data_IF_196895273465
#
_entry.id   IF_196895273465
#
_cell.length_a   1.000
_cell.length_b   1.000
_cell.length_c   1.000
_cell.angle_alpha   90.00
_cell.angle_beta   90.00
_cell.angle_gamma   90.00
#
_symmetry.space_group_name_H-M   'P 1'
#
loop_
_entity.id
_entity.type
_entity.pdbx_description
1 polymer ?
#
# COMPACT_ATOMS: atom_id res chain seq x y z
N UNK A 1 -35.04 5.65 -27.59
CA UNK A 1 -34.12 6.75 -27.67
C UNK A 1 -34.16 7.49 -26.38
N UNK A 2 -32.78 7.36 -25.43
CA UNK A 2 -32.69 8.43 -24.11
C UNK A 2 -33.86 9.30 -23.37
N UNK A 3 -34.07 7.91 -22.49
CA UNK A 3 -34.20 8.26 -21.28
C UNK A 3 -33.00 8.23 -20.62
N UNK A 4 -32.23 9.42 -20.43
CA UNK A 4 -31.31 9.93 -19.56
C UNK A 4 -31.72 9.80 -18.00
N UNK A 5 -31.24 8.71 -17.06
CA UNK A 5 -31.50 9.24 -16.03
C UNK A 5 -30.28 10.26 -15.80
N UNK A 6 -31.19 11.29 -14.91
CA UNK A 6 -29.90 12.36 -14.72
C UNK A 6 -29.62 12.26 -13.17
N UNK A 7 -28.32 11.18 -13.17
CA UNK A 7 -27.18 11.47 -11.57
C UNK A 7 -27.39 13.38 -11.48
N UNK A 8 -27.01 13.38 -10.40
CA UNK A 8 -26.92 14.56 -10.15
C UNK A 8 -25.32 14.78 -9.55
N UNK A 9 -23.96 14.22 -10.18
CA UNK A 9 -23.23 14.57 -9.27
C UNK A 9 -23.09 16.07 -8.47
N UNK A 10 -22.28 15.93 -7.41
CA UNK A 10 -21.77 17.50 -6.77
C UNK A 10 -21.76 18.42 -7.50
N UNK A 11 -20.78 17.98 -8.98
CA UNK A 11 -20.26 18.86 -10.04
C UNK A 11 -21.91 19.68 -10.80
N UNK A 12 -22.91 19.10 -10.90
CA UNK A 12 -23.92 19.20 -11.68
C UNK A 12 -24.45 20.35 -11.69
N UNK A 13 -24.65 21.20 -13.06
CA UNK A 13 -25.30 22.51 -13.04
C UNK A 13 -26.98 22.78 -12.06
N UNK A 14 -27.33 21.26 -11.82
CA UNK A 14 -28.64 21.22 -11.34
C UNK A 14 -27.94 21.51 -9.56
N UNK A 15 -27.39 20.77 -8.99
CA UNK A 15 -26.67 20.65 -7.59
C UNK A 15 -26.26 22.32 -7.44
N UNK A 16 -25.52 22.73 -8.26
CA UNK A 16 -24.51 24.22 -8.11
C UNK A 16 -25.71 25.31 -7.77
N UNK A 17 -26.77 24.94 -9.14
CA UNK A 17 -28.27 26.49 -8.93
C UNK A 17 -28.74 25.84 -7.51
N UNK A 18 -29.00 25.02 -7.14
CA UNK A 18 -29.77 24.42 -5.59
C UNK A 18 -28.87 24.49 -4.58
N UNK A 19 -27.76 24.92 -4.82
CA UNK A 19 -26.79 25.33 -3.78
C UNK A 19 -26.45 26.79 -3.81
N UNK A 20 -26.77 27.25 -4.68
CA UNK A 20 -26.82 28.86 -4.95
C UNK A 20 -28.10 29.46 -4.30
N UNK A 21 -29.35 28.87 -4.91
CA UNK A 21 -30.79 29.16 -4.46
C UNK A 21 -30.37 29.16 -2.82
N UNK A 22 -30.38 27.81 -2.33
CA UNK A 22 -30.14 27.92 -0.21
C UNK A 22 -28.72 28.61 -0.08
N UNK A 23 -27.88 28.80 -0.71
CA UNK A 23 -27.17 30.16 0.21
C UNK A 23 -27.97 31.50 -0.10
N UNK A 24 -28.43 31.74 -0.70
CA UNK A 24 -28.99 32.78 -1.23
C UNK A 24 -31.01 33.05 0.03
N UNK A 25 -31.05 32.19 0.59
CA UNK A 25 -32.13 31.59 1.07
C UNK A 25 -33.26 32.06 0.59
N UNK A 26 -33.31 31.95 -0.32
CA UNK A 26 -34.89 31.76 -1.34
C UNK A 26 -35.98 30.66 -1.20
N UNK A 27 -36.59 30.45 -0.06
CA UNK A 27 -37.40 29.31 -0.05
C UNK A 27 -38.31 29.39 -1.43
N UNK A 28 -38.57 29.73 -2.33
CA UNK A 28 -39.48 30.01 -3.34
C UNK A 28 -38.66 29.45 -4.52
N UNK A 29 -37.58 30.03 -4.53
CA UNK A 29 -36.43 29.68 -5.84
C UNK A 29 -36.06 27.87 -5.73
N UNK A 30 -35.91 27.52 -4.34
CA UNK A 30 -35.87 26.34 -3.92
C UNK A 30 -36.39 25.15 -3.90
N UNK A 31 -37.73 25.47 -3.71
CA UNK A 31 -39.28 24.44 -3.90
C UNK A 31 -39.44 24.41 -5.74
N UNK A 32 -38.57 25.29 -6.46
CA UNK A 32 -39.45 25.93 -7.47
C UNK A 32 -38.22 24.84 -8.35
N UNK A 33 -37.01 24.57 -7.99
CA UNK A 33 -36.20 23.82 -8.49
C UNK A 33 -36.50 21.92 -7.91
N UNK A 34 -36.59 21.68 -6.99
CA UNK A 34 -37.22 20.89 -6.73
C UNK A 34 -38.84 20.54 -7.15
N UNK A 35 -38.91 21.03 -7.41
CA UNK A 35 -40.42 20.26 -8.16
C UNK A 35 -40.09 20.02 -10.06
N UNK A 36 -38.75 20.95 -9.96
CA UNK A 36 -37.93 20.76 -11.11
C UNK A 36 -37.64 19.58 -11.31
N UNK A 37 -36.86 18.99 -10.55
CA UNK A 37 -36.03 17.75 -10.22
C UNK A 37 -37.07 16.47 -10.19
N UNK A 38 -36.68 15.87 -11.11
CA UNK A 38 -37.24 14.30 -11.14
C UNK A 38 -36.95 13.88 -10.05
N UNK A 39 -38.26 13.36 -9.45
CA UNK A 39 -37.48 12.54 -8.34
C UNK A 39 -36.62 11.39 -8.62
N UNK A 40 -35.68 10.79 -8.08
CA UNK A 40 -34.51 9.38 -8.22
C UNK A 40 -35.93 8.66 -8.06
N UNK A 41 -35.86 7.92 -9.23
CA UNK A 41 -36.42 6.19 -8.75
C UNK A 41 -35.68 5.69 -8.34
N UNK A 42 -35.39 5.96 -6.44
CA UNK A 42 -35.06 4.50 -5.90
C UNK A 42 -35.91 3.57 -6.23
N UNK A 43 -36.25 2.30 -7.07
CA UNK A 43 -36.86 1.71 -6.59
C UNK A 43 -36.57 0.87 -5.44
N UNK A 44 -37.35 0.45 -4.41
CA UNK A 44 -37.37 -0.13 -3.11
C UNK A 44 -38.03 -1.03 -3.82
N UNK A 45 -37.53 -2.19 -4.44
CA UNK A 45 -37.01 -3.91 -4.44
C UNK A 45 -37.49 -4.30 -2.92
N UNK A 46 -38.39 -4.68 -2.32
CA UNK A 46 -38.27 -4.71 -1.07
C UNK A 46 -38.31 -6.87 -1.36
N UNK A 47 -37.40 -7.45 -1.32
CA UNK A 47 -37.26 -8.47 -1.02
C UNK A 47 -38.36 -9.80 -0.37
N UNK A 48 -39.06 -10.47 -1.07
CA UNK A 48 -40.37 -11.80 -0.68
C UNK A 48 -41.59 -11.24 -1.19
N UNK A 49 -42.22 -11.30 -1.79
CA UNK A 49 -43.62 -12.00 -1.75
C UNK A 49 -44.94 -11.13 -1.97
N UNK A 50 -45.14 -9.90 -1.07
CA UNK A 50 -45.59 -9.28 -0.86
C UNK A 50 -46.12 -8.34 -2.20
N UNK A 51 -46.61 -8.53 -3.55
CA UNK A 51 -47.26 -7.95 -4.54
C UNK A 51 -47.99 -6.50 -4.84
N UNK A 52 -48.28 -6.35 -3.24
CA UNK A 52 -49.71 -5.10 -2.50
C UNK A 52 -49.29 -3.93 -1.62
N UNK A 53 -47.68 -3.63 -1.76
CA UNK A 53 -47.83 -2.21 -1.47
C UNK A 53 -46.55 -1.59 -2.10
N UNK A 54 -47.05 -0.41 -2.43
CA UNK A 54 -46.12 0.70 -3.63
C UNK A 54 -45.06 1.32 -2.74
N UNK A 55 -43.80 1.15 -3.20
CA UNK A 55 -42.75 1.30 -2.73
C UNK A 55 -42.16 2.69 -3.67
N UNK A 56 -42.21 3.72 -3.09
CA UNK A 56 -41.54 4.84 -3.56
C UNK A 56 -41.15 5.53 -2.34
N UNK A 57 -39.70 5.67 -2.29
CA UNK A 57 -39.84 6.51 -0.45
C UNK A 57 -38.89 7.75 -1.35
N UNK A 58 -39.37 9.00 -0.64
CA UNK A 58 -38.92 10.01 -1.93
C UNK A 58 -38.30 11.03 -0.44
N UNK A 59 -36.84 10.45 -0.72
CA UNK A 59 -35.84 11.74 -0.63
C UNK A 59 -35.11 12.41 -1.31
N UNK A 60 -35.46 13.45 -1.54
CA UNK A 60 -34.64 14.85 -1.99
C UNK A 60 -33.16 14.66 -2.33
N UNK A 61 -32.93 15.10 -3.41
CA UNK A 61 -31.11 15.36 -3.19
C UNK A 61 -30.81 16.27 -2.43
N UNK A 62 -31.12 16.84 -1.29
CA UNK A 62 -30.45 17.96 -0.71
C UNK A 62 -29.76 16.98 0.82
N UNK A 63 -30.29 15.91 1.02
CA UNK A 63 -29.10 15.42 1.56
C UNK A 63 -27.68 15.06 0.76
N UNK A 64 -27.73 15.11 -0.49
CA UNK A 64 -26.35 15.37 -0.72
C UNK A 64 -25.70 17.12 -0.60
N UNK A 65 -26.28 17.76 -0.20
CA UNK A 65 -26.33 19.29 -0.43
C UNK A 65 -25.91 19.01 1.27
N UNK A 66 -26.09 18.47 2.18
CA UNK A 66 -25.71 18.89 3.52
C UNK A 66 -26.63 20.09 4.33
N UNK A 67 -27.37 20.53 4.05
CA UNK A 67 -28.29 21.08 4.39
C UNK A 67 -29.17 20.93 5.82
N UNK A 68 -29.14 21.29 6.56
CA UNK A 68 -29.73 21.11 8.17
C UNK A 68 -31.16 21.57 8.03
N UNK A 69 -31.43 22.80 7.78
CA UNK A 69 -32.86 23.36 8.21
C UNK A 69 -33.73 22.49 6.93
N UNK A 70 -33.27 21.77 5.81
CA UNK A 70 -34.23 21.82 4.56
C UNK A 70 -34.27 20.10 5.20
N UNK A 71 -33.38 19.32 5.92
CA UNK A 71 -33.99 18.09 6.31
C UNK A 71 -34.86 18.28 7.15
N UNK A 72 -34.80 19.32 8.13
CA UNK A 72 -35.79 19.63 9.09
C UNK A 72 -37.17 19.42 8.33
N UNK A 73 -37.53 20.70 7.36
CA UNK A 73 -38.54 20.88 6.82
C UNK A 73 -39.27 19.88 6.41
N UNK A 74 -37.91 19.11 5.32
CA UNK A 74 -38.78 17.78 4.86
C UNK A 74 -39.71 16.34 5.63
N UNK A 75 -38.73 16.36 6.76
CA UNK A 75 -39.13 15.42 7.60
C UNK A 75 -40.84 15.73 8.57
N UNK A 76 -40.96 17.19 8.49
CA UNK A 76 -42.15 17.36 9.09
C UNK A 76 -43.07 17.52 8.07
N UNK A 77 -42.93 17.70 6.71
CA UNK A 77 -43.80 17.72 5.77
C UNK A 77 -44.15 16.18 5.46
N UNK A 78 -43.09 14.99 5.07
CA UNK A 78 -43.13 13.70 4.56
C UNK A 78 -42.58 13.05 5.72
N UNK A 79 -43.68 12.27 6.62
CA UNK A 79 -43.62 11.24 7.63
C UNK A 79 -42.90 9.84 7.06
N UNK A 80 -41.77 10.37 6.37
CA UNK A 80 -41.03 9.15 6.28
C UNK A 80 -39.47 8.33 7.00
N UNK A 81 -39.31 7.13 6.84
CA UNK A 81 -38.59 6.41 7.06
C UNK A 81 -36.84 6.72 7.27
N UNK A 82 -36.31 7.07 7.87
CA UNK A 82 -35.29 7.71 8.25
C UNK A 82 -33.78 6.42 7.81
N UNK A 83 -34.58 5.46 7.48
CA UNK A 83 -33.61 4.23 6.99
C UNK A 83 -33.54 3.61 5.43
N UNK A 84 -34.41 4.62 4.54
CA UNK A 84 -34.58 4.54 3.40
C UNK A 84 -33.83 4.22 2.28
N UNK A 85 -33.68 3.26 1.86
CA UNK A 85 -32.23 2.76 0.62
C UNK A 85 -32.25 3.37 -0.63
N UNK A 86 -31.16 4.56 -0.81
CA UNK A 86 -31.19 4.80 -2.27
C UNK A 86 -30.43 3.95 -3.04
N UNK A 87 -30.86 3.86 -4.08
CA UNK A 87 -30.14 2.88 -5.61
C UNK A 87 -29.60 3.88 -6.32
N UNK A 88 -28.30 3.65 -6.80
CA UNK A 88 -27.37 4.35 -7.62
C UNK A 88 -27.58 3.58 -8.65
N UNK A 89 -27.98 3.95 -9.41
CA UNK A 89 -27.33 2.84 -10.73
C UNK A 89 -26.58 4.06 -12.20
N UNK A 90 -25.11 3.06 -12.08
CA UNK A 90 -24.37 4.06 -12.73
C UNK A 90 -24.59 3.68 -14.09
N UNK A 91 -24.39 4.84 -15.44
CA UNK A 91 -24.36 4.99 -16.70
C UNK A 91 -24.12 3.87 -17.28
N UNK A 92 -23.09 2.83 -16.94
CA UNK A 92 -22.36 2.56 -17.54
C UNK A 92 -22.90 0.99 -16.85
N UNK A 93 -22.56 -0.13 -18.18
CA UNK A 93 -23.16 -1.31 -18.39
C UNK A 93 -21.90 -2.18 -18.20
N UNK A 94 -21.58 -2.76 -17.18
CA UNK A 94 -20.72 -3.55 -16.06
C UNK A 94 -20.88 -5.68 -16.37
N UNK A 95 -20.09 -6.05 -16.74
CA UNK A 95 -20.29 -7.44 -16.54
C UNK A 95 -19.77 -7.95 -15.14
N UNK A 96 -20.98 -7.95 -14.55
CA UNK A 96 -21.40 -8.78 -13.33
C UNK A 96 -21.33 -10.14 -12.67
N UNK A 97 -20.35 -10.54 -11.89
CA UNK A 97 -21.27 -12.04 -12.17
C UNK A 97 -22.16 -12.35 -10.88
N UNK A 98 -23.25 -12.60 -10.74
CA UNK A 98 -24.09 -13.09 -10.03
C UNK A 98 -23.74 -13.70 -8.69
N UNK A 99 -23.89 -13.23 -7.79
CA UNK A 99 -23.20 -14.03 -7.00
C UNK A 99 -23.92 -15.56 -6.64
N UNK A 100 -22.69 -16.38 -6.29
CA UNK A 100 -23.09 -17.94 -6.04
C UNK A 100 -24.15 -18.54 -5.32
N UNK A 101 -25.14 -17.67 -4.50
CA UNK A 101 -26.64 -17.81 -3.93
C UNK A 101 -26.91 -18.20 -4.87
N UNK A 102 -27.19 -17.57 -5.84
CA UNK A 102 -28.62 -17.68 -6.74
C UNK A 102 -28.34 -18.91 -8.01
N UNK A 103 -27.31 -19.26 -8.71
CA UNK A 103 -26.45 -19.94 -9.77
C UNK A 103 -25.58 -21.07 -9.30
N UNK A 104 -24.97 -21.07 -8.47
CA UNK A 104 -23.41 -21.69 -7.81
C UNK A 104 -22.09 -21.51 -8.55
N UNK A 105 -20.90 -22.59 -8.85
CA UNK A 105 -19.65 -22.01 -8.90
C UNK A 105 -19.53 -21.66 -10.27
N UNK A 106 -20.48 -21.52 -10.87
CA UNK A 106 -20.71 -21.26 -12.74
C UNK A 106 -21.10 -19.70 -13.12
N UNK A 107 -21.01 -19.27 -12.26
CA UNK A 107 -21.72 -17.60 -11.91
C UNK A 107 -21.74 -17.10 -13.49
N UNK A 108 -23.00 -16.86 -13.16
CA UNK A 108 -23.63 -16.41 -14.56
C UNK A 108 -23.51 -15.08 -14.96
N UNK A 109 -22.71 -14.67 -15.76
CA UNK A 109 -22.33 -13.51 -16.25
C UNK A 109 -23.20 -12.41 -16.93
N UNK A 110 -23.56 -11.55 -16.70
CA UNK A 110 -25.07 -10.76 -16.77
C UNK A 110 -23.97 -9.34 -17.39
N UNK A 111 -24.62 -8.60 -18.38
CA UNK A 111 -24.23 -7.46 -18.43
C UNK A 111 -25.56 -6.56 -18.02
N UNK A 112 -25.73 -6.19 -16.68
CA UNK A 112 -25.95 -5.11 -16.06
C UNK A 112 -25.92 -3.82 -15.14
N UNK A 113 -26.26 -2.90 -15.27
CA UNK A 113 -26.02 -1.31 -14.40
C UNK A 113 -25.67 -2.17 -13.18
N UNK A 114 -24.38 -1.30 -12.37
CA UNK A 114 -23.66 -1.34 -11.12
C UNK A 114 -25.16 -0.74 -10.05
N UNK A 115 -25.97 -1.39 -9.66
CA UNK A 115 -26.75 -0.96 -8.51
C UNK A 115 -26.21 -0.99 -7.16
N UNK A 116 -25.55 0.55 -6.59
CA UNK A 116 -25.19 0.47 -5.38
C UNK A 116 -26.15 0.99 -4.99
N UNK A 117 -26.54 0.34 -2.92
CA UNK A 117 -27.44 0.71 -2.40
C UNK A 117 -27.25 1.27 -1.38
N UNK A 118 -27.35 2.65 -1.14
CA UNK A 118 -26.80 3.39 0.36
C UNK A 118 -27.69 4.06 0.63
N UNK A 119 -27.29 4.52 2.32
CA UNK A 119 -27.96 5.23 2.88
C UNK A 119 -27.88 6.61 3.03
N UNK A 120 -29.00 7.26 3.22
CA UNK A 120 -28.84 8.73 3.81
C UNK A 120 -27.38 8.88 4.68
N UNK A 121 -27.87 7.95 6.03
CA UNK A 121 -26.84 8.09 6.87
C UNK A 121 -25.06 7.56 6.40
N UNK A 122 -24.99 6.65 5.33
CA UNK A 122 -23.68 6.76 4.94
C UNK A 122 -23.62 7.87 3.85
N UNK A 123 -24.56 8.24 3.13
CA UNK A 123 -23.97 9.21 2.53
C UNK A 123 -23.54 10.92 3.48
N UNK A 124 -24.20 11.34 3.96
CA UNK A 124 -23.40 12.12 5.24
C UNK A 124 -22.45 11.77 5.92
N UNK A 125 -22.14 10.44 6.08
CA UNK A 125 -20.63 10.03 6.91
C UNK A 125 -19.56 10.29 5.69
N UNK A 126 -19.67 9.87 4.27
CA UNK A 126 -18.49 10.02 3.68
C UNK A 126 -18.27 11.25 3.01
N UNK A 127 -19.84 12.41 3.06
CA UNK A 127 -19.38 13.60 3.26
C UNK A 127 -18.87 14.53 4.39
N UNK A 128 -18.74 13.83 5.55
CA UNK A 128 -18.60 14.32 6.84
C UNK A 128 -19.66 15.58 7.23
N UNK A 129 -20.85 15.34 6.88
CA UNK A 129 -22.00 16.40 6.96
C UNK A 129 -22.41 15.62 8.86
N UNK A 130 -21.36 16.04 9.75
CA UNK A 130 -21.59 16.04 10.93
C UNK A 130 -23.07 16.45 11.81
N UNK A 131 -23.71 17.69 11.40
CA UNK A 131 -24.78 17.89 11.91
C UNK A 131 -25.72 17.09 11.35
N UNK A 132 -25.85 16.93 9.91
CA UNK A 132 -27.07 15.83 9.43
C UNK A 132 -27.12 14.61 10.17
N UNK A 133 -25.84 14.05 10.40
CA UNK A 133 -25.28 12.77 10.86
C UNK A 133 -26.36 12.41 12.22
N UNK A 134 -25.91 13.37 12.98
CA UNK A 134 -26.44 13.75 14.44
C UNK A 134 -27.88 13.82 14.23
N UNK A 135 -28.39 14.89 13.36
CA UNK A 135 -30.61 15.18 13.33
C UNK A 135 -30.76 13.36 12.80
N UNK A 136 -29.67 12.56 12.20
CA UNK A 136 -30.28 11.45 11.38
C UNK A 136 -30.42 10.13 12.65
N UNK A 137 -29.53 10.03 13.46
CA UNK A 137 -29.08 9.08 14.60
C UNK A 137 -29.86 9.50 15.71
N UNK A 138 -30.65 10.95 15.97
CA UNK A 138 -31.31 11.37 17.14
C UNK A 138 -32.54 10.30 16.73
N UNK A 139 -32.52 10.60 15.65
CA UNK A 139 -34.23 10.40 14.91
C UNK A 139 -34.41 8.97 14.34
N UNK A 140 -33.14 7.91 14.94
CA UNK A 140 -33.59 5.95 15.09
C UNK A 140 -32.44 5.92 13.73
N UNK A 141 -31.83 6.47 12.92
CA UNK A 141 -31.64 5.91 12.34
C UNK A 141 -30.20 4.58 12.24
N UNK A 142 -30.30 3.47 12.00
CA UNK A 142 -29.55 2.33 12.55
C UNK A 142 -28.02 2.18 11.93
N UNK A 143 -26.96 2.49 12.67
CA UNK A 143 -25.90 2.83 12.55
C UNK A 143 -24.87 1.41 11.43
N UNK A 144 -25.68 0.57 12.37
CA UNK A 144 -25.14 -0.50 11.32
C UNK A 144 -25.63 -1.07 10.02
N UNK A 145 -26.36 -0.18 9.46
CA UNK A 145 -27.03 -0.63 8.49
C UNK A 145 -26.03 -0.65 6.79
N UNK A 146 -25.57 -1.39 6.21
CA UNK A 146 -24.57 -1.40 5.46
C UNK A 146 -25.69 -1.91 4.18
N UNK A 147 -26.44 -1.53 3.37
CA UNK A 147 -26.98 -1.33 2.36
C UNK A 147 -26.75 -2.14 0.92
N UNK A 148 -25.30 -1.49 0.75
CA UNK A 148 -24.79 -1.69 -0.44
C UNK A 148 -22.91 -2.34 0.17
N UNK A 149 -23.41 -3.24 1.29
CA UNK A 149 -21.88 -3.97 1.48
C UNK A 149 -21.42 -2.94 2.82
N UNK A 150 -21.51 -1.63 2.83
CA UNK A 150 -20.67 -0.49 3.70
C UNK A 150 -21.11 0.20 4.72
N UNK A 151 -21.02 0.15 5.68
CA UNK A 151 -21.74 1.10 6.88
C UNK A 151 -21.32 2.18 7.00
N UNK A 152 -22.50 3.13 7.14
CA UNK A 152 -21.96 4.78 7.48
C UNK A 152 -20.36 4.77 8.41
N UNK A 153 -20.05 3.79 8.73
CA UNK A 153 -18.55 4.16 10.05
C UNK A 153 -17.49 3.51 8.75
N UNK A 154 -17.69 2.66 7.74
CA UNK A 154 -16.83 2.62 6.76
C UNK A 154 -16.32 3.61 6.12
N UNK A 155 -17.45 4.47 5.62
CA UNK A 155 -17.57 5.54 4.64
C UNK A 155 -16.54 6.91 5.46
N UNK A 156 -17.04 7.01 6.72
CA UNK A 156 -16.42 7.80 7.63
C UNK A 156 -15.08 8.01 8.07
N UNK A 157 -14.79 6.20 7.89
CA UNK A 157 -12.93 6.12 7.79
C UNK A 157 -12.33 6.26 6.47
N UNK A 158 -13.07 6.07 5.49
CA UNK A 158 -12.54 5.75 4.43
C UNK A 158 -12.15 7.19 4.09
N UNK A 159 -12.78 8.04 4.13
CA UNK A 159 -12.85 9.62 3.72
C UNK A 159 -12.20 10.28 4.69
N UNK A 160 -11.57 10.15 6.36
CA UNK A 160 -10.98 10.44 7.23
C UNK A 160 -12.10 11.50 8.32
N UNK A 161 -13.52 11.58 8.18
CA UNK A 161 -14.36 12.10 8.81
C UNK A 161 -14.49 11.99 10.39
N UNK A 162 -13.58 12.54 10.98
CA UNK A 162 -13.20 12.19 12.31
C UNK A 162 -14.25 12.44 13.73
N UNK A 163 -15.21 13.27 13.36
CA UNK A 163 -16.49 13.91 13.97
C UNK A 163 -17.92 13.13 13.70
N UNK A 164 -17.58 12.45 12.71
CA UNK A 164 -18.84 11.47 11.85
C UNK A 164 -18.11 10.24 12.71
N UNK A 165 -16.93 9.90 12.39
CA UNK A 165 -16.73 8.28 13.35
C UNK A 165 -17.26 8.61 15.25
N UNK A 166 -17.26 9.80 15.50
CA UNK A 166 -17.03 9.92 17.05
C UNK A 166 -18.71 9.41 17.12
N UNK A 167 -19.45 10.34 16.55
CA UNK A 167 -20.66 10.23 16.86
C UNK A 167 -21.75 8.91 16.50
N UNK A 168 -21.00 8.24 15.09
CA UNK A 168 -21.08 7.18 14.81
C UNK A 168 -21.32 5.95 16.38
N UNK A 169 -19.90 5.94 16.70
CA UNK A 169 -19.44 4.94 17.87
C UNK A 169 -20.17 5.27 19.12
N UNK A 170 -20.33 6.86 19.34
CA UNK A 170 -21.32 7.38 20.64
C UNK A 170 -22.85 6.42 20.44
N UNK A 171 -23.72 6.62 18.98
CA UNK A 171 -24.82 6.12 19.11
C UNK A 171 -24.50 4.40 18.75
N UNK A 172 -23.39 3.45 19.17
CA UNK A 172 -23.55 2.41 19.23
C UNK A 172 -23.42 1.42 17.75
N UNK A 173 -22.76 2.27 16.97
CA UNK A 173 -21.85 1.57 15.80
C UNK A 173 -21.14 0.39 16.13
N UNK A 174 -20.87 -0.37 15.29
CA UNK A 174 -20.20 -1.91 15.52
C UNK A 174 -19.04 -1.76 14.95
N UNK A 175 -17.59 -1.48 15.45
CA UNK A 175 -16.62 -0.95 14.94
C UNK A 175 -15.57 -1.89 14.17
N UNK A 176 -16.47 -3.38 14.46
CA UNK A 176 -16.10 -5.04 13.65
C UNK A 176 -16.71 -5.41 12.42
N UNK A 177 -17.78 -5.12 12.38
CA UNK A 177 -18.83 -4.73 10.86
C UNK A 177 -17.62 -4.85 9.56
N UNK A 178 -17.70 -5.83 8.73
CA UNK A 178 -16.74 -6.11 7.81
C UNK A 178 -17.44 -5.52 6.50
N UNK A 179 -17.22 -5.00 5.89
CA UNK A 179 -17.36 -4.87 4.66
C UNK A 179 -17.73 -5.66 3.51
N UNK A 180 -18.36 -5.58 2.22
CA UNK A 180 -18.40 -6.45 0.98
C UNK A 180 -17.16 -6.57 0.86
N UNK A 181 -15.66 -6.03 0.77
CA UNK A 181 -14.84 -6.29 0.68
C UNK A 181 -14.16 -7.08 1.60
N UNK A 182 -14.84 -6.95 2.96
CA UNK A 182 -14.13 -7.99 3.62
C UNK A 182 -13.38 -7.16 5.12
N UNK A 183 -13.64 -6.01 4.67
CA UNK A 183 -12.54 -5.27 5.49
C UNK A 183 -13.11 -4.35 6.56
N UNK A 184 -12.76 -4.58 7.85
CA UNK A 184 -13.16 -3.87 9.14
C UNK A 184 -12.97 -1.96 9.21
N UNK A 185 -13.57 -1.12 9.32
CA UNK A 185 -13.03 0.00 9.45
C UNK A 185 -11.98 0.40 9.72
N UNK A 186 -11.28 0.17 10.63
CA UNK A 186 -9.39 -0.14 10.93
C UNK A 186 -9.04 -0.14 9.78
N UNK A 187 -9.15 -1.43 8.47
CA UNK A 187 -7.97 -1.02 7.49
C UNK A 187 -8.55 -0.24 6.30
N UNK A 188 -9.52 0.53 6.74
CA UNK A 188 -10.02 1.91 6.14
C UNK A 188 -8.94 3.12 6.13
N UNK A 189 -8.21 2.78 7.72
CA UNK A 189 -7.77 3.84 7.86
C UNK A 189 -5.99 4.22 7.51
N UNK A 190 -6.16 4.33 5.67
CA UNK A 190 -5.17 4.28 5.53
C UNK A 190 -4.13 5.54 4.67
N UNK A 191 -4.53 6.64 5.51
CA UNK A 191 -3.80 7.91 5.51
C UNK A 191 -3.59 8.62 6.44
N UNK A 192 -2.45 9.73 6.77
CA UNK A 192 -2.08 10.15 8.28
C UNK A 192 -3.26 10.70 8.51
N UNK A 193 -4.02 11.35 8.06
CA UNK A 193 -5.53 12.29 8.19
C UNK A 193 -6.74 11.02 9.11
N UNK A 194 -6.49 9.82 8.42
CA UNK A 194 -7.05 8.89 9.38
C UNK A 194 -6.90 8.50 10.53
N UNK A 195 -5.71 9.13 11.91
CA UNK A 195 -5.04 8.78 12.84
C UNK A 195 -6.27 8.98 13.72
N UNK A 196 -6.69 10.00 13.51
CA UNK A 196 -7.61 10.16 14.91
C UNK A 196 -8.88 9.27 14.60
N UNK A 197 -9.44 8.90 13.30
CA UNK A 197 -10.44 7.93 13.49
C UNK A 197 -9.78 6.45 14.38
N UNK A 198 -8.52 6.39 13.52
CA UNK A 198 -8.43 4.80 14.40
C UNK A 198 -7.40 5.18 15.56
N UNK A 199 -7.26 6.28 15.96
CA UNK A 199 -7.77 5.96 17.71
C UNK A 199 -9.25 5.70 18.37
N UNK A 200 -10.36 6.93 17.78
CA UNK A 200 -11.62 6.54 18.48
C UNK A 200 -11.88 4.86 18.27
N UNK A 201 -11.54 4.57 16.73
CA UNK A 201 -12.00 3.03 16.41
C UNK A 201 -11.59 1.83 18.08
N UNK A 202 -10.02 2.13 17.93
CA UNK A 202 -9.46 1.31 19.04
C UNK A 202 -10.13 1.47 20.47
N UNK A 203 -10.01 3.14 20.76
CA UNK A 203 -10.59 3.75 22.28
C UNK A 203 -12.38 2.91 22.18
N UNK A 204 -13.29 2.34 21.55
CA UNK A 204 -14.38 1.71 21.31
C UNK A 204 -14.70 0.85 21.17
N UNK A 205 -13.02 -0.36 21.32
CA UNK A 205 -13.48 -1.53 21.31
C UNK A 205 -13.07 -2.29 19.48
N UNK A 206 -13.15 -1.48 18.72
CA UNK A 206 -12.46 -1.84 17.20
C UNK A 206 -11.16 -3.54 18.09
N UNK A 207 -11.61 -3.99 17.23
CA UNK A 207 -10.74 -5.61 17.33
C UNK A 207 -9.59 -5.27 16.16
N UNK A 208 -8.32 -4.74 16.82
CA UNK A 208 -6.84 -4.58 16.48
C UNK A 208 -6.62 -5.71 15.11
N UNK A 209 -6.64 -6.95 15.90
CA UNK A 209 -5.73 -7.83 15.01
C UNK A 209 -6.94 -8.78 14.16
N UNK A 210 -8.58 -8.22 13.72
CA UNK A 210 -9.40 -8.96 13.06
C UNK A 210 -8.60 -8.74 11.42
N UNK A 211 -8.72 -10.07 10.83
CA UNK A 211 -8.21 -10.43 9.60
C UNK A 211 -8.95 -9.45 8.93
N UNK A 212 -9.17 -9.00 7.37
CA UNK A 212 -9.96 -8.83 6.37
C UNK A 212 -9.97 -10.50 5.92
N UNK A 213 -11.37 -10.87 4.95
CA UNK A 213 -12.07 -11.88 4.48
C UNK A 213 -11.00 -12.27 3.44
N UNK A 214 -11.10 -11.45 2.65
CA UNK A 214 -10.03 -11.70 1.26
C UNK A 214 -8.50 -11.66 1.34
N UNK A 215 -7.83 -11.02 1.60
CA UNK A 215 -6.17 -11.01 1.93
C UNK A 215 -5.99 -11.47 3.49
N UNK A 216 -6.86 -11.71 4.35
CA UNK A 216 -6.42 -11.88 5.54
C UNK A 216 -5.51 -10.99 5.80
N UNK A 217 -5.24 -9.53 5.92
CA UNK A 217 -4.35 -8.74 6.17
C UNK A 217 -4.95 -8.14 7.48
N UNK A 218 -4.12 -7.77 8.18
CA UNK A 218 -4.83 -7.35 9.89
C UNK A 218 -4.69 -5.70 9.38
N UNK A 219 -5.20 -5.13 10.17
CA UNK A 219 -4.72 -3.14 10.51
C UNK A 219 -3.16 -2.89 10.47
N UNK A 220 -2.41 -3.63 10.97
CA UNK A 220 -0.94 -3.39 11.29
C UNK A 220 -0.53 -3.50 9.58
N UNK A 221 -0.70 -4.76 9.30
CA UNK A 221 -0.37 -4.95 7.52
C UNK A 221 -0.64 -3.25 6.80
N UNK A 222 -1.87 -3.52 6.61
CA UNK A 222 -2.54 -2.07 6.26
C UNK A 222 -1.64 -0.68 6.53
N UNK A 223 -1.85 -0.50 7.88
CA UNK A 223 -0.44 0.26 8.40
C UNK A 223 0.76 0.44 7.85
N UNK A 224 2.00 -0.54 7.85
CA UNK A 224 3.30 -1.17 8.22
C UNK A 224 3.04 -0.88 6.07
N UNK A 225 2.20 -1.43 5.58
CA UNK A 225 2.78 -1.47 4.26
C UNK A 225 2.08 0.00 3.44
N UNK A 226 1.46 0.80 3.82
CA UNK A 226 1.48 2.20 3.95
C UNK A 226 2.21 3.57 4.28
N UNK A 227 3.52 3.17 5.67
CA UNK A 227 4.31 3.34 5.93
C UNK A 227 3.62 4.47 6.95
N UNK A 228 2.61 3.70 7.96
CA UNK A 228 1.94 4.97 8.24
C UNK A 228 2.67 4.53 9.95
N UNK A 229 3.34 5.41 10.34
CA UNK A 229 4.51 5.19 11.72
C UNK A 229 3.14 5.29 12.74
N UNK A 230 2.55 6.59 12.85
CA UNK A 230 1.68 7.56 14.03
C UNK A 230 0.66 5.63 14.43
N UNK A 231 0.01 5.18 12.82
CA UNK A 231 -0.62 4.05 13.16
C UNK A 231 -0.29 2.93 13.82
N UNK A 232 1.19 2.86 13.00
CA UNK A 232 1.67 1.40 13.60
C UNK A 232 1.82 1.29 15.36
N UNK A 233 2.70 2.35 15.64
CA UNK A 233 2.66 2.53 16.44
C UNK A 233 1.52 2.74 18.00
N UNK A 234 0.43 3.39 17.46
CA UNK A 234 -0.91 3.17 18.59
C UNK A 234 -1.11 1.66 18.12
N UNK A 235 -1.28 0.93 17.24
CA UNK A 235 -1.42 -0.56 17.25
C UNK A 235 -0.77 -1.60 17.98
N UNK A 236 0.33 -1.35 18.09
CA UNK A 236 1.55 -2.05 19.51
C UNK A 236 1.09 -1.47 20.32
N UNK A 237 1.39 -0.62 20.95
CA UNK A 237 0.90 0.27 22.57
C UNK A 237 -0.66 -0.29 22.13
N UNK A 238 -1.95 -0.85 21.33
CA UNK A 238 -3.06 -1.13 21.88
C UNK A 238 -2.90 -2.82 21.73
N UNK A 239 -1.29 -3.38 21.97
CA UNK A 239 -1.25 -5.12 22.16
C UNK A 239 -1.59 -5.70 20.90
N UNK A 240 -1.57 -5.19 19.45
CA UNK A 240 -1.55 -5.58 18.42
C UNK A 240 -0.35 -7.09 18.24
N UNK A 241 -0.91 -7.98 17.77
CA UNK A 241 0.54 -9.10 17.59
C UNK A 241 1.31 -8.00 16.22
N UNK A 242 2.39 -8.64 16.59
CA UNK A 242 3.51 -8.29 15.73
C UNK A 242 3.68 -8.80 14.33
N UNK A 243 3.43 -10.09 14.56
CA UNK A 243 3.61 -10.96 13.50
C UNK A 243 2.91 -11.92 13.17
N UNK A 244 1.19 -11.28 13.06
CA UNK A 244 0.21 -11.78 12.11
C UNK A 244 0.84 -12.37 10.94
N UNK A 245 0.59 -13.13 10.30
CA UNK A 245 0.31 -13.97 8.63
C UNK A 245 -0.71 -13.48 7.92
N UNK A 246 -0.55 -12.59 6.40
CA UNK A 246 -1.61 -12.63 6.13
C UNK A 246 -1.62 -13.89 4.88
N UNK A 247 -2.20 -14.13 4.21
CA UNK A 247 -2.76 -15.19 2.66
C UNK A 247 -1.54 -15.38 2.27
N UNK A 248 -0.47 -14.54 2.21
CA UNK A 248 0.34 -15.00 1.00
C UNK A 248 1.63 -15.29 2.46
N UNK A 249 1.17 -16.15 3.58
CA UNK A 249 2.15 -15.73 4.66
C UNK A 249 3.32 -14.87 5.22
N UNK A 250 2.68 -13.55 4.76
CA UNK A 250 3.56 -12.75 4.67
C UNK A 250 3.49 -11.44 6.02
N UNK A 251 4.70 -11.28 6.74
CA UNK A 251 4.22 -10.30 7.93
C UNK A 251 3.96 -9.02 7.64
N UNK A 252 3.85 -7.96 8.80
CA UNK A 252 3.49 -6.73 8.77
C UNK A 252 5.10 -5.92 8.43
N UNK A 253 6.17 -6.67 8.87
CA UNK A 253 7.62 -6.41 8.44
C UNK A 253 7.86 -6.48 7.08
N UNK A 254 7.76 -7.83 5.90
CA UNK A 254 7.49 -7.83 5.33
C UNK A 254 7.03 -7.34 4.20
N UNK A 255 5.62 -6.71 4.74
CA UNK A 255 4.62 -5.87 3.67
C UNK A 255 4.72 -4.29 3.51
N UNK A 256 5.76 -3.84 5.13
CA UNK A 256 6.66 -2.67 5.01
C UNK A 256 7.90 -2.55 3.68
N UNK A 257 8.49 -3.55 4.06
CA UNK A 257 9.83 -3.94 3.34
C UNK A 257 9.26 -3.68 1.60
N UNK A 258 8.31 -4.74 1.17
CA UNK A 258 7.50 -4.78 0.18
C UNK A 258 7.27 -3.54 -0.52
N UNK A 259 6.47 -2.84 0.25
CA UNK A 259 6.08 -1.39 0.03
C UNK A 259 7.08 -0.52 0.23
N UNK A 260 8.37 -0.04 0.03
CA UNK A 260 9.20 1.22 -0.02
C UNK A 260 9.75 1.12 -1.46
N UNK A 261 9.25 1.48 -2.62
CA UNK A 261 9.11 1.27 -4.11
C UNK A 261 10.09 2.75 -4.57
N UNK A 262 9.49 3.78 -3.59
CA UNK A 262 9.60 5.20 -4.07
C UNK A 262 10.80 5.66 -3.06
N UNK A 263 11.94 6.78 -3.58
CA UNK A 263 12.90 7.29 -2.80
C UNK A 263 11.91 8.15 -1.28
N UNK A 264 11.20 9.08 -1.68
CA UNK A 264 10.33 9.68 -0.31
C UNK A 264 9.65 8.57 0.53
N UNK A 265 9.00 7.49 0.02
CA UNK A 265 8.47 6.53 1.13
C UNK A 265 9.75 5.49 1.89
N UNK A 266 11.36 5.81 1.56
CA UNK A 266 11.76 4.55 2.42
C UNK A 266 11.96 5.34 3.62
N UNK A 267 12.75 6.27 3.87
CA UNK A 267 12.66 7.34 5.31
C UNK A 267 11.34 6.62 6.31
N UNK A 268 10.18 6.73 6.00
CA UNK A 268 9.32 6.30 6.57
C UNK A 268 9.10 4.62 6.46
N UNK A 269 9.50 3.90 5.60
CA UNK A 269 9.59 2.43 5.59
C UNK A 269 9.91 2.03 6.77
N UNK A 270 11.76 2.79 6.60
CA UNK A 270 12.89 2.71 7.70
C UNK A 270 12.27 2.72 9.19
N UNK A 271 11.45 3.53 9.32
CA UNK A 271 11.59 4.28 10.91
C UNK A 271 9.77 3.14 11.05
N UNK A 272 9.14 2.52 10.30
CA UNK A 272 7.91 1.56 10.42
C UNK A 272 8.81 0.47 11.11
N UNK A 273 9.83 -0.22 9.97
CA UNK A 273 10.29 -1.31 10.05
C UNK A 273 11.44 -0.97 11.05
N UNK A 274 12.29 -0.26 11.58
CA UNK A 274 12.14 0.04 13.19
C UNK A 274 11.51 0.00 14.01
N UNK A 275 10.71 0.28 14.21
CA UNK A 275 9.58 0.39 15.38
C UNK A 275 9.28 -1.22 15.12
N UNK A 276 8.36 -1.54 14.30
CA UNK A 276 8.06 -3.36 14.40
C UNK A 276 9.02 -4.21 14.82
N UNK A 277 10.54 -3.81 14.43
CA UNK A 277 11.69 -4.60 15.04
C UNK A 277 11.98 -4.35 16.34
N UNK A 278 11.47 -3.06 17.00
CA UNK A 278 11.44 -3.20 18.42
C UNK A 278 10.80 -3.46 19.21
N UNK A 279 9.35 -3.95 18.35
CA UNK A 279 8.14 -4.23 19.40
C UNK A 279 8.78 -6.08 19.63
N UNK A 280 9.50 -6.44 19.03
CA UNK A 280 10.10 -7.80 18.29
C UNK A 280 9.72 -8.65 17.46
N UNK A 281 9.38 -7.88 16.00
CA UNK A 281 8.85 -8.58 14.88
C UNK A 281 9.98 -9.57 14.40
N UNK A 282 9.80 -11.03 14.09
CA UNK A 282 10.50 -11.66 13.75
C UNK A 282 11.15 -11.64 12.17
N UNK A 283 12.42 -11.30 12.27
CA UNK A 283 13.40 -11.14 10.80
C UNK A 283 13.35 -12.37 9.77
N UNK A 284 13.55 -13.83 10.66
CA UNK A 284 13.69 -14.38 9.93
C UNK A 284 11.90 -15.32 9.25
N UNK A 285 11.32 -14.65 9.30
CA UNK A 285 9.47 -14.82 9.14
C UNK A 285 10.09 -14.53 7.50
N UNK A 286 9.51 -15.96 6.63
CA UNK A 286 9.21 -15.88 5.40
C UNK A 286 8.01 -15.87 4.63
N UNK A 287 7.58 -15.23 4.01
CA UNK A 287 6.45 -15.51 2.58
C UNK A 287 6.09 -17.16 2.53
N UNK A 288 5.21 -17.25 1.73
CA UNK A 288 4.41 -18.68 0.63
C UNK A 288 5.70 -18.78 -0.46
N UNK A 289 6.14 -17.92 -0.80
CA UNK A 289 7.80 -18.37 -1.66
C UNK A 289 8.99 -18.01 -1.21
N UNK A 290 9.13 -18.46 -0.49
CA UNK A 290 10.27 -18.57 0.79
C UNK A 290 10.75 -17.07 0.93
N UNK A 291 10.44 -16.20 0.68
CA UNK A 291 10.73 -14.23 0.89
C UNK A 291 10.81 -13.52 1.98
N UNK A 292 12.23 -14.11 2.62
CA UNK A 292 12.22 -13.00 3.99
C UNK A 292 12.52 -11.52 3.82
N UNK A 293 12.01 -10.88 4.90
CA UNK A 293 12.23 -8.88 4.60
C UNK A 293 13.26 -8.93 3.84
N UNK A 294 14.01 -9.78 4.08
CA UNK A 294 15.66 -8.63 3.34
C UNK A 294 15.72 -9.30 1.74
N UNK A 295 14.81 -10.18 0.98
CA UNK A 295 14.33 -10.33 -0.22
C UNK A 295 13.60 -9.34 -0.76
N UNK A 296 12.95 -8.82 0.42
CA UNK A 296 11.86 -7.77 -0.70
C UNK A 296 12.54 -6.55 -0.25
N UNK A 297 13.23 -6.12 0.61
CA UNK A 297 14.10 -4.89 1.00
C UNK A 297 14.94 -4.95 -0.38
N UNK A 298 15.68 -5.97 -0.68
CA UNK A 298 16.44 -6.12 -1.80
C UNK A 298 16.11 -5.69 -2.88
N UNK A 299 14.95 -6.42 -3.45
CA UNK A 299 14.54 -6.04 -4.82
C UNK A 299 13.86 -4.47 -4.76
N UNK A 300 13.72 -3.90 -3.73
CA UNK A 300 13.59 -2.35 -4.02
C UNK A 300 14.62 -1.85 -3.74
N UNK A 301 16.05 -2.39 -3.85
CA UNK A 301 17.16 -1.87 -3.87
C UNK A 301 16.99 -0.51 -2.50
N UNK A 302 16.82 -0.89 -1.27
CA UNK A 302 16.74 -0.08 0.02
C UNK A 302 17.62 -0.21 0.48
N UNK A 303 18.64 0.86 0.78
CA UNK A 303 19.76 0.71 1.39
C UNK A 303 19.56 0.47 3.34
N UNK A 304 18.79 1.47 3.08
CA UNK A 304 18.37 2.02 4.74
C UNK A 304 17.83 0.67 5.20
N UNK A 305 16.85 -0.14 4.35
CA UNK A 305 16.27 -1.15 4.67
C UNK A 305 17.18 -2.71 5.07
N UNK A 306 17.80 -2.90 4.27
CA UNK A 306 18.91 -3.61 4.08
C UNK A 306 19.71 -3.70 4.95
N UNK A 307 20.28 -2.14 5.79
CA UNK A 307 20.94 -2.01 6.48
C UNK A 307 20.64 -2.61 7.95
N UNK A 308 19.46 -2.04 7.97
CA UNK A 308 18.42 -2.31 9.48
C UNK A 308 18.81 -3.68 9.64
N UNK A 309 18.05 -4.43 8.71
CA UNK A 309 17.49 -6.17 8.65
C UNK A 309 18.75 -6.61 9.05
N UNK A 310 20.17 -6.33 7.98
CA UNK A 310 20.98 -7.00 8.79
C UNK A 310 21.86 -7.02 9.70
N UNK A 311 21.66 -5.60 10.35
CA UNK A 311 22.02 -5.17 11.89
C UNK A 311 20.91 -6.01 12.99
N UNK A 312 20.16 -6.23 12.66
CA UNK A 312 19.31 -7.07 13.41
C UNK A 312 19.47 -8.97 13.04
N UNK A 313 20.60 -8.79 12.80
CA UNK A 313 20.82 -10.62 12.22
C UNK A 313 19.87 -11.11 10.95
N UNK A 314 19.39 -10.40 10.56
CA UNK A 314 18.88 -11.23 8.82
C UNK A 314 19.60 -12.02 7.97
N UNK A 315 19.35 -13.36 7.62
CA UNK A 315 19.89 -14.35 6.95
C UNK A 315 20.49 -13.81 5.84
N UNK A 316 21.67 -13.13 5.63
CA UNK A 316 22.44 -12.65 4.21
C UNK A 316 21.94 -13.92 2.53
N UNK A 317 22.05 -14.78 2.97
CA UNK A 317 22.03 -16.28 1.93
C UNK A 317 21.03 -16.98 2.32
N UNK A 318 19.81 -16.38 2.77
CA UNK A 318 18.54 -16.86 2.55
C UNK A 318 18.09 -17.20 0.90
N UNK A 319 17.43 -18.22 0.89
CA UNK A 319 17.16 -18.58 -0.65
C UNK A 319 15.79 -18.86 -0.70
N UNK A 320 15.25 -18.32 -1.43
CA UNK A 320 13.83 -18.24 -2.17
C UNK A 320 13.56 -19.33 -3.13
N UNK A 321 12.29 -19.62 -3.49
CA UNK A 321 11.60 -20.85 -4.26
C UNK A 321 12.24 -20.76 -5.66
N UNK A 322 12.68 -19.60 -6.18
CA UNK A 322 13.52 -19.66 -7.57
C UNK A 322 14.60 -19.99 -7.19
N UNK A 323 15.81 -20.23 -6.13
CA UNK A 323 17.34 -20.34 -5.83
C UNK A 323 17.74 -19.02 -5.88
N UNK A 324 17.43 -17.92 -6.05
CA UNK A 324 17.35 -16.43 -5.90
C UNK A 324 18.10 -16.21 -4.12
N UNK A 325 19.21 -15.80 -4.24
CA UNK A 325 19.89 -15.13 -3.10
C UNK A 325 19.32 -13.64 -2.87
N UNK A 326 19.20 -12.86 -1.76
CA UNK A 326 18.62 -11.36 -1.79
C UNK A 326 20.15 -10.85 -2.86
N UNK A 327 21.07 -11.20 -2.69
CA UNK A 327 22.20 -10.37 -3.39
C UNK A 327 21.64 -10.79 -5.31
N UNK A 328 21.12 -11.48 -5.42
CA UNK A 328 20.58 -12.19 -7.03
C UNK A 328 19.17 -11.50 -6.94
N UNK A 329 18.69 -11.15 -6.30
CA UNK A 329 17.21 -10.12 -6.33
C UNK A 329 17.71 -8.62 -6.62
N UNK A 330 18.89 -7.64 -5.78
CA UNK A 330 19.44 -6.71 -6.32
C UNK A 330 19.39 -6.65 -7.56
N UNK A 331 20.55 -7.57 -8.16
CA UNK A 331 21.38 -7.34 -9.67
C UNK A 331 20.57 -7.49 -10.67
N UNK A 332 19.09 -8.24 -10.43
CA UNK A 332 17.62 -8.54 -11.52
C UNK A 332 17.21 -7.07 -11.65
N UNK A 333 16.97 -6.46 -10.21
CA UNK A 333 16.23 -5.34 -10.69
C UNK A 333 17.40 -3.85 -10.00
N UNK A 334 18.50 -3.98 -10.53
CA UNK A 334 19.32 -2.89 -10.90
C UNK A 334 19.41 -1.72 -11.66
N UNK A 335 18.77 -2.57 -13.03
CA UNK A 335 18.56 -1.56 -14.12
C UNK A 335 17.46 -0.65 -13.78
N UNK A 336 16.52 -0.90 -13.40
CA UNK A 336 15.46 -0.63 -13.12
C UNK A 336 14.90 0.34 -12.32
N UNK A 337 16.05 0.28 -11.04
CA UNK A 337 16.03 0.84 -10.04
C UNK A 337 17.38 1.91 -9.73
N UNK A 338 18.00 2.45 -11.20
CA UNK A 338 19.19 3.48 -10.78
C UNK A 338 19.20 4.60 -10.05
N UNK A 339 17.93 5.26 -9.87
CA UNK A 339 17.43 5.93 -8.87
C UNK A 339 18.07 5.39 -7.62
N UNK A 340 17.47 4.26 -7.28
CA UNK A 340 17.85 3.70 -5.59
C UNK A 340 19.30 3.54 -5.50
N UNK A 341 20.29 4.19 -6.34
CA UNK A 341 21.67 3.80 -5.62
C UNK A 341 21.75 1.84 -5.45
N UNK A 342 21.43 1.45 -6.17
CA UNK A 342 21.54 -0.47 -5.69
C UNK A 342 23.15 -0.47 -5.52
N UNK A 343 24.05 -0.23 -5.90
CA UNK A 343 25.68 -0.60 -5.65
C UNK A 343 25.88 -0.52 -4.34
N UNK A 344 25.01 0.53 -3.47
CA UNK A 344 25.00 0.37 -1.72
C UNK A 344 24.82 -0.40 -1.37
N UNK A 345 23.61 -0.97 -1.96
CA UNK A 345 22.96 -2.41 -1.18
C UNK A 345 23.58 -3.86 -1.50
N UNK A 346 24.01 -3.95 -2.90
CA UNK A 346 24.90 -4.69 -3.32
C UNK A 346 26.36 -4.61 -2.63
N UNK A 347 27.32 -3.92 -1.99
CA UNK A 347 28.10 -3.37 -1.15
C UNK A 347 28.22 -3.66 0.43
N UNK A 348 26.56 -3.89 0.90
CA UNK A 348 26.54 -3.95 2.60
C UNK A 348 26.06 -5.38 2.62
N UNK A 349 25.68 -5.92 1.30
CA UNK A 349 25.25 -7.27 1.48
C UNK A 349 26.60 -8.12 1.52
N UNK A 350 27.64 -7.51 0.47
CA UNK A 350 29.00 -8.32 0.26
C UNK A 350 29.70 -7.93 1.94
N UNK A 351 29.27 -6.91 2.13
CA UNK A 351 30.31 -6.44 3.77
C UNK A 351 29.99 -7.43 5.07
N UNK A 352 28.36 -7.87 4.74
CA UNK A 352 27.88 -8.71 6.08
C UNK A 352 28.15 -10.27 5.36
N UNK A 353 28.82 -10.58 4.44
CA UNK A 353 29.16 -12.05 3.38
C UNK A 353 28.28 -12.50 3.33
N UNK A 354 27.57 -11.87 1.73
CA UNK A 354 26.95 -12.68 1.07
C UNK A 354 27.54 -13.65 0.41
N UNK A 355 27.30 -14.86 -0.27
CA UNK A 355 27.87 -15.50 -1.21
C UNK A 355 27.94 -14.86 -2.65
N UNK A 356 29.20 -14.62 -3.45
CA UNK A 356 29.45 -14.37 -4.32
C UNK A 356 28.74 -15.01 -5.77
N UNK A 357 28.65 -14.26 -6.78
CA UNK A 357 28.05 -15.19 -7.59
C UNK A 357 28.80 -16.16 -8.34
N UNK A 358 28.48 -17.09 -8.81
CA UNK A 358 29.49 -18.08 -9.85
C UNK A 358 30.46 -17.32 -10.54
N UNK A 359 31.20 -17.82 -10.95
CA UNK A 359 32.14 -16.93 -11.89
C UNK A 359 31.40 -17.25 -13.38
N UNK A 360 31.38 -18.29 -13.51
CA UNK A 360 30.98 -18.82 -15.09
C UNK A 360 29.61 -17.88 -15.11
N UNK A 361 28.59 -17.54 -14.43
CA UNK A 361 27.31 -16.42 -14.20
C UNK A 361 27.23 -15.58 -13.83
N UNK A 362 28.85 -15.02 -14.00
CA UNK A 362 29.41 -13.49 -13.99
C UNK A 362 28.85 -12.80 -15.34
N UNK A 363 29.15 -13.62 -16.72
CA UNK A 363 28.55 -12.43 -17.85
C UNK A 363 27.00 -12.65 -17.95
N UNK A 364 26.26 -13.12 -17.35
CA UNK A 364 24.89 -13.05 -17.33
C UNK A 364 24.55 -12.17 -16.58
N UNK A 365 25.11 -11.81 -15.36
CA UNK A 365 25.29 -10.74 -14.70
C UNK A 365 25.50 -9.34 -15.12
N UNK A 366 26.82 -9.28 -15.86
CA UNK A 366 27.04 -8.54 -16.65
C UNK A 366 26.06 -7.68 -17.80
N UNK A 367 25.36 -9.24 -18.48
CA UNK A 367 24.55 -8.26 -19.55
C UNK A 367 23.30 -7.99 -18.70
N UNK A 368 22.92 -8.38 -17.64
CA UNK A 368 21.87 -7.90 -16.87
C UNK A 368 21.72 -6.25 -16.44
N UNK A 369 23.22 -6.08 -15.77
CA UNK A 369 23.43 -5.44 -15.28
C UNK A 369 24.94 -3.48 -15.79
N UNK A 370 24.79 -3.81 -17.11
CA UNK A 370 25.36 -3.28 -17.52
C UNK A 370 25.16 -2.24 -17.62
N UNK A 371 24.07 -1.56 -17.71
CA UNK A 371 23.18 -0.03 -16.90
C UNK A 371 23.87 0.59 -15.49
N UNK A 372 24.01 -0.36 -14.95
CA UNK A 372 24.71 -0.33 -13.43
C UNK A 372 26.00 -0.36 -13.38
N UNK A 373 27.43 0.45 -13.58
CA UNK A 373 28.69 0.28 -13.86
C UNK A 373 29.26 0.18 -12.15
N UNK A 374 28.19 0.65 -11.29
CA UNK A 374 28.74 1.15 -10.39
C UNK A 374 28.62 -0.28 -9.15
N UNK A 375 27.62 -1.36 -9.59
CA UNK A 375 27.08 -2.24 -8.73
C UNK A 375 28.26 -3.76 -9.12
N UNK A 376 28.34 -3.36 -10.62
CA UNK A 376 29.22 -4.16 -11.57
C UNK A 376 30.76 -4.24 -10.81
N UNK A 377 31.33 -2.73 -10.54
CA UNK A 377 32.72 -2.43 -9.87
C UNK A 377 32.61 -3.15 -8.34
N UNK A 378 31.34 -2.60 -7.44
CA UNK A 378 31.56 -3.88 -6.51
C UNK A 378 31.83 -4.88 -6.34
N UNK A 379 30.91 -5.55 -7.33
CA UNK A 379 31.18 -7.08 -7.46
C UNK A 379 32.31 -7.70 -8.20
N UNK A 380 32.68 -6.97 -9.15
CA UNK A 380 34.17 -7.92 -9.44
C UNK A 380 35.10 -7.79 -8.44
N UNK A 381 34.92 -6.24 -7.57
CA UNK A 381 36.13 -6.04 -6.64
C UNK A 381 35.95 -7.13 -5.21
N UNK A 382 34.54 -7.96 -5.36
CA UNK A 382 34.83 -9.13 -4.22
C UNK A 382 35.52 -10.51 -4.60
N UNK A 383 36.20 -10.29 -5.95
CA UNK A 383 37.07 -11.49 -6.67
C UNK A 383 38.07 -11.48 -6.50
N UNK A 384 39.18 -12.19 -6.30
CA UNK A 384 40.73 -12.19 -6.13
C UNK A 384 41.12 -13.07 -7.32
N UNK A 385 40.26 -13.60 -8.49
CA UNK A 385 40.45 -14.10 -9.79
C UNK A 385 39.42 -13.82 -10.44
N UNK A 386 38.69 -13.00 -11.58
CA UNK A 386 37.84 -13.59 -12.61
C UNK A 386 38.36 -13.28 -13.75
N UNK A 387 38.44 -14.44 -14.66
CA UNK A 387 38.49 -14.37 -16.38
C UNK A 387 37.96 -13.46 -16.98
N UNK A 388 38.13 -12.15 -17.82
CA UNK A 388 37.66 -11.56 -18.58
C UNK A 388 38.14 -12.20 -19.58
N UNK A 389 37.07 -12.42 -20.64
CA UNK A 389 37.16 -12.78 -21.88
C UNK A 389 36.62 -11.50 -23.34
N UNK A 390 36.60 -12.18 -24.39
CA UNK A 390 35.90 -11.40 -25.66
C UNK A 390 34.80 -11.62 -25.51
N UNK A 391 34.05 -12.83 -24.82
CA UNK A 391 32.42 -12.51 -24.99
C UNK A 391 32.19 -11.38 -23.83
N UNK A 392 32.53 -10.73 -23.33
CA UNK A 392 32.18 -9.96 -22.07
C UNK A 392 31.98 -8.48 -23.11
N UNK A 393 32.62 -7.94 -24.02
CA UNK A 393 33.03 -6.97 -25.41
C UNK A 393 31.17 -7.28 -25.56
N UNK A 394 30.72 -8.23 -26.29
CA UNK A 394 29.65 -8.73 -27.21
C UNK A 394 28.53 -8.37 -25.94
N UNK A 395 28.38 -8.54 -24.42
CA UNK A 395 27.50 -8.88 -23.48
C UNK A 395 27.42 -7.06 -23.25
N UNK A 396 27.74 -6.04 -23.73
CA UNK A 396 27.66 -4.90 -23.12
C UNK A 396 26.82 -3.96 -24.23
N UNK A 397 25.49 -3.05 -24.23
CA UNK A 397 25.56 -2.90 -25.22
C UNK A 397 26.33 -1.76 -25.62
N UNK A 398 25.93 -0.97 -26.66
CA UNK A 398 27.30 0.02 -27.21
C UNK A 398 26.75 1.31 -26.75
N UNK A 399 25.55 1.55 -26.41
CA UNK A 399 25.60 3.31 -26.16
C UNK A 399 26.12 3.05 -24.74
N UNK A 400 25.48 1.62 -23.73
CA UNK A 400 26.33 2.21 -22.11
C UNK A 400 28.21 2.08 -22.13
N UNK A 401 28.05 1.39 -22.73
CA UNK A 401 29.47 1.08 -23.06
C UNK A 401 30.26 2.80 -23.74
N UNK A 402 29.55 3.41 -24.37
CA UNK A 402 29.86 4.79 -24.54
C UNK A 402 29.66 5.56 -23.62
N UNK A 403 28.35 5.41 -22.84
CA UNK A 403 28.32 6.44 -21.21
C UNK A 403 29.39 6.04 -20.69
N UNK A 404 30.00 4.70 -19.91
CA UNK A 404 30.64 4.74 -18.82
C UNK A 404 32.29 4.32 -19.73
N UNK A 405 32.53 4.31 -21.09
CA UNK A 405 33.73 4.28 -21.41
C UNK A 405 35.07 4.08 -20.51
N UNK A 406 35.54 4.90 -19.65
CA UNK A 406 36.27 5.00 -19.02
C UNK A 406 36.79 3.65 -18.01
N UNK A 407 35.56 3.43 -17.51
CA UNK A 407 35.06 2.01 -16.57
C UNK A 407 35.04 1.29 -17.36
N UNK A 408 34.38 0.46 -18.66
CA UNK A 408 34.54 -0.55 -19.00
C UNK A 408 36.07 -0.79 -19.74
N UNK A 409 36.96 0.38 -20.34
CA UNK A 409 37.91 0.07 -20.56
C UNK A 409 38.87 -0.18 -19.76
N UNK A 410 39.31 -0.19 -18.69
CA UNK A 410 39.83 -0.26 -17.42
C UNK A 410 38.98 -1.97 -16.90
N UNK A 411 38.00 -2.18 -17.00
CA UNK A 411 37.42 -3.52 -16.86
C UNK A 411 38.11 -4.73 -17.87
N UNK A 412 38.31 -4.50 -19.34
CA UNK A 412 38.74 -4.83 -20.17
C UNK A 412 40.16 -5.01 -20.73
N UNK A 413 41.14 -4.08 -19.85
CA UNK A 413 42.44 -3.91 -19.76
C UNK A 413 43.03 -4.99 -18.81
N UNK A 414 42.17 -5.75 -17.93
CA UNK A 414 42.33 -6.41 -16.74
C UNK A 414 41.90 -8.60 -18.06
N UNK A 415 42.36 -8.17 -18.80
CA UNK A 415 42.06 -9.44 -20.08
C UNK A 415 43.94 -9.55 -19.98
N UNK A 416 43.83 -11.02 -19.34
CA UNK A 416 45.13 -11.55 -19.35
C UNK A 416 46.42 -10.95 -18.54
N UNK A 417 45.75 -10.13 -17.46
CA UNK A 417 46.56 -9.32 -16.58
C UNK A 417 46.54 -9.52 -15.21
N UNK A 418 47.20 -10.19 -14.14
CA UNK A 418 47.32 -10.55 -13.07
C UNK A 418 46.76 -9.04 -12.36
N UNK A 419 46.39 -9.40 -11.03
CA UNK A 419 45.04 -8.55 -10.29
C UNK A 419 46.57 -7.85 -9.55
N UNK A 420 46.45 -6.30 -8.91
CA UNK A 420 47.29 -5.81 -8.57
C UNK A 420 47.99 -6.06 -7.09
N UNK A 421 48.82 -6.10 -6.29
CA UNK A 421 49.11 -6.58 -4.85
C UNK A 421 47.79 -6.36 -4.10
N UNK A 422 48.30 -4.80 -4.04
CA UNK A 422 47.42 -4.02 -3.28
C UNK A 422 45.76 -4.59 -3.50
N UNK A 423 44.96 -4.90 -4.32
CA UNK A 423 43.84 -6.09 -5.01
C UNK A 423 43.95 -7.36 -3.98
N UNK A 424 45.09 -7.75 -3.85
CA UNK A 424 45.20 -8.96 -3.08
C UNK A 424 44.78 -9.21 -1.98
N UNK A 425 45.77 -8.17 -1.70
CA UNK A 425 46.14 -7.95 -0.16
C UNK A 425 44.04 -7.55 0.57
N UNK A 426 43.34 -6.54 0.03
CA UNK A 426 41.93 -6.30 -0.03
C UNK A 426 41.60 -7.42 0.22
N UNK A 427 41.67 -8.33 -0.87
CA UNK A 427 40.89 -9.93 -0.41
C UNK A 427 41.19 -10.51 -0.11
N UNK A 428 42.51 -10.71 0.38
CA UNK A 428 42.84 -11.42 1.83
C UNK A 428 42.49 -10.96 3.00
N UNK A 429 42.68 -9.78 3.53
CA UNK A 429 41.90 -8.93 4.20
C UNK A 429 40.30 -9.35 4.67
N UNK A 430 39.66 -9.11 3.57
CA UNK A 430 38.04 -9.44 3.34
C UNK A 430 38.38 -10.93 3.69
N UNK A 431 38.67 -11.69 3.56
CA UNK A 431 38.67 -13.56 3.66
C UNK A 431 38.96 -13.60 4.88
N UNK A 432 39.87 -12.54 5.82
CA UNK A 432 40.03 -12.64 6.83
C UNK A 432 39.07 -12.62 8.13
N UNK A 433 38.20 -11.33 7.61
CA UNK A 433 37.15 -10.45 8.18
C UNK A 433 35.80 -11.25 8.22
N UNK A 434 35.95 -12.11 7.20
CA UNK A 434 34.54 -12.95 6.81
C UNK A 434 33.32 -12.22 6.21
N UNK A 435 32.31 -12.66 7.49
CA UNK A 435 30.70 -12.03 7.53
C UNK A 435 30.71 -10.94 8.23
N UNK A 436 31.86 -10.29 9.02
CA UNK A 436 31.95 -9.22 9.72
C UNK A 436 32.69 -8.01 9.18
N UNK A 437 33.10 -7.89 7.74
CA UNK A 437 34.19 -6.64 7.22
C UNK A 437 33.34 -5.62 7.71
N UNK A 438 32.13 -5.40 7.83
CA UNK A 438 31.05 -3.61 8.39
C UNK A 438 31.77 -3.11 9.55
N UNK A 439 32.09 -4.56 10.67
CA UNK A 439 32.25 -4.19 11.79
C UNK A 439 34.25 -4.63 11.88
N UNK A 440 34.58 -5.04 11.28
CA UNK A 440 36.18 -5.43 11.54
C UNK A 440 36.62 -4.31 10.99
N UNK A 441 36.56 -4.18 9.60
CA UNK A 441 37.31 -3.02 9.18
C UNK A 441 37.35 -1.50 9.61
N UNK A 442 36.34 -0.77 10.18
CA UNK A 442 36.74 -0.02 10.91
C UNK A 442 37.53 -0.11 11.93
N UNK A 443 37.89 -1.01 12.74
CA UNK A 443 38.74 -1.22 13.86
C UNK A 443 39.97 -1.33 13.59
N UNK A 444 40.25 -1.45 12.61
CA UNK A 444 42.08 -1.88 11.73
C UNK A 444 42.24 0.02 11.81
N UNK A 445 43.81 0.12 12.12
CA UNK A 445 44.56 1.00 12.57
C UNK A 445 44.80 1.25 11.06
N UNK A 446 43.97 2.21 9.97
CA UNK A 446 43.95 2.18 8.96
C UNK A 446 43.86 3.72 8.46
N UNK A 447 43.96 3.98 7.36
CA UNK A 447 43.65 5.51 7.17
C UNK A 447 42.49 5.27 6.31
N UNK A 448 42.07 6.54 6.87
CA UNK A 448 39.94 6.05 6.07
C UNK A 448 39.75 5.85 4.57
N UNK A 449 40.63 6.05 3.46
CA UNK A 449 40.95 6.05 2.42
C UNK A 449 41.03 3.87 1.81
N UNK A 450 42.01 3.56 2.83
CA UNK A 450 42.05 2.34 2.96
C UNK A 450 40.95 1.47 3.70
N UNK A 451 39.95 2.38 4.83
CA UNK A 451 38.75 1.87 4.74
C UNK A 451 37.67 1.61 3.98
N UNK A 452 37.57 2.58 3.09
CA UNK A 452 36.68 2.60 2.01
C UNK A 452 37.34 1.45 0.96
N UNK A 453 38.47 1.28 0.45
CA UNK A 453 39.05 0.50 -0.32
C UNK A 453 38.39 -0.83 0.31
N UNK A 454 38.83 -1.13 1.49
CA UNK A 454 38.35 -3.07 1.87
C UNK A 454 36.83 -2.20 1.78
N UNK A 455 35.98 -1.83 2.16
CA UNK A 455 34.55 -1.80 2.07
C UNK A 455 34.23 -2.14 0.93
N UNK A 456 34.69 -1.63 -0.13
CA UNK A 456 34.14 -1.80 -1.63
C UNK A 456 33.79 -0.44 -2.45
N UNK A 457 34.03 0.86 -1.47
CA UNK A 457 33.78 2.16 -2.36
C UNK A 457 33.83 1.91 -3.49
N UNK A 458 33.02 2.30 -5.09
CA UNK A 458 32.99 2.10 -6.37
C UNK A 458 34.08 3.42 -6.46
N UNK A 459 35.11 3.36 -7.20
CA UNK A 459 36.29 4.55 -7.40
C UNK A 459 36.03 4.99 -8.58
N UNK A 460 35.18 4.05 -9.73
CA UNK A 460 34.68 4.28 -11.42
C UNK A 460 36.22 3.47 -12.26
N UNK A 461 37.15 3.35 -11.24
CA UNK A 461 38.29 2.21 -12.34
C UNK A 461 38.27 1.00 -11.65
N UNK A 462 38.30 0.20 -12.30
CA UNK A 462 38.90 -1.03 -11.69
C UNK A 462 40.54 -1.21 -11.83
N UNK A 463 41.32 -1.35 -10.23
CA UNK A 463 42.86 -1.74 -10.90
C UNK A 463 43.81 -3.11 -10.42
#
# INVERSE_FOLDING_TARGET
MTGLAIDHPAHSRFVQRLRRTLEEHDDVGTCHLLQHAKHVDATIELSNDDWMKCPSVELPPLVLLGVLEDIRTLREQHYEDVNTLFEVSGDELQWQAQGAVTFGVSGLWSLDYKRELTSPLCITAAQGFTDCLRYLLEHGARPNLAPGGRTALHEACANCHTDCVELLLEHRADPNLLDEDGHAPLHLCRTPQSFRCAKLLVRHGAAIDQPSDDEQETPLHVAAKRGLLSHVHLYLRSNAAVDPSDSQDETPLGAACSAARHPNEQDTQVQVCQLLLLYGADVGAVDKDKRGALHKACRNASHGLVRLLLGHRADVNAIDYNGGSPLSTVLQNAVIKLDMEPHLTVQTLLNHGAQKVWPPAFLKVLRSCAAAPKAIEVLFNAYCRLDVTSKWIDAIPEDTFEAHRPFFESLLALEWTPRSLQHLCRCAIRKLCGHQCQLRVPLLPLPTFLHRYLLLEPEGVIF
#
